data_IF_393404310332
#
_entry.id   IF_393404310332
#
_cell.length_a   1.000
_cell.length_b   1.000
_cell.length_c   1.000
_cell.angle_alpha   90.00
_cell.angle_beta   90.00
_cell.angle_gamma   90.00
#
_symmetry.space_group_name_H-M   'P 1'
#
loop_
_entity.id
_entity.type
_entity.pdbx_description
1 polymer ?
#
# COMPACT_ATOMS: atom_id res chain seq x y z
N UNK A 1 -12.66 -2.35 37.65
CA UNK A 1 -11.72 -1.49 36.84
C UNK A 1 -12.80 -1.76 35.46
N UNK A 2 -13.81 -1.37 34.61
CA UNK A 2 -13.72 -1.58 33.96
C UNK A 2 -13.06 -1.07 32.68
N UNK A 3 -12.36 -2.20 31.61
CA UNK A 3 -11.77 -2.02 30.97
C UNK A 3 -12.40 -0.97 29.54
N UNK A 4 -12.11 0.23 29.61
CA UNK A 4 -13.12 0.95 28.06
C UNK A 4 -12.14 0.79 26.94
N UNK A 5 -13.38 -0.12 26.05
CA UNK A 5 -11.83 -0.32 24.60
C UNK A 5 -11.60 0.89 24.20
N UNK A 6 -10.59 0.74 23.74
CA UNK A 6 -9.47 1.75 22.78
C UNK A 6 -10.50 2.04 21.38
N UNK A 7 -11.83 2.78 21.50
CA UNK A 7 -12.15 3.08 20.40
C UNK A 7 -11.55 4.02 20.01
N UNK A 8 -10.83 3.79 18.41
CA UNK A 8 -10.64 4.75 17.47
C UNK A 8 -11.42 5.47 16.91
N UNK A 9 -11.69 6.18 17.11
CA UNK A 9 -12.08 7.62 16.96
C UNK A 9 -11.71 7.75 15.21
N UNK A 10 -12.78 7.36 14.14
CA UNK A 10 -12.40 7.85 13.16
C UNK A 10 -12.92 9.10 13.14
N UNK A 11 -11.51 10.19 13.05
CA UNK A 11 -11.64 11.54 13.36
C UNK A 11 -12.18 12.43 12.48
N UNK A 12 -11.47 12.00 10.72
CA UNK A 12 -11.56 12.99 9.77
C UNK A 12 -11.96 12.13 8.37
N UNK A 13 -13.40 12.42 7.74
CA UNK A 13 -13.75 12.08 6.41
C UNK A 13 -12.47 12.39 5.31
N UNK A 14 -11.47 12.27 4.72
CA UNK A 14 -10.65 12.90 3.72
C UNK A 14 -11.71 12.05 2.05
N UNK A 15 -11.66 13.31 1.37
CA UNK A 15 -12.19 12.75 0.49
C UNK A 15 -11.09 12.17 -0.37
N UNK A 16 -11.23 11.18 -1.66
CA UNK A 16 -10.35 10.28 -2.20
C UNK A 16 -10.92 11.23 -3.55
N UNK A 17 -9.46 11.84 -4.20
CA UNK A 17 -9.30 12.41 -5.75
C UNK A 17 -10.64 13.85 -6.28
N UNK A 18 -11.70 13.41 -5.63
CA UNK A 18 -12.50 14.03 -6.21
C UNK A 18 -13.41 14.63 -5.12
N UNK A 19 -13.26 16.30 -5.12
CA UNK A 19 -14.17 16.86 -3.35
C UNK A 19 -15.44 16.56 -3.48
N UNK A 20 -16.28 16.38 -4.65
CA UNK A 20 -17.65 16.20 -4.98
C UNK A 20 -18.22 15.39 -5.02
N UNK A 21 -17.27 13.68 -4.72
CA UNK A 21 -17.69 12.38 -4.36
C UNK A 21 -17.68 11.96 -2.71
N UNK A 22 -18.49 12.38 -1.54
CA UNK A 22 -18.76 12.00 -0.68
C UNK A 22 -19.05 10.27 -0.20
N UNK A 23 -18.85 9.22 -1.64
CA UNK A 23 -19.03 8.19 -1.43
C UNK A 23 -17.55 7.72 -1.53
N UNK A 24 -16.61 8.56 -2.28
CA UNK A 24 -15.03 7.98 -1.77
C UNK A 24 -14.40 8.86 -0.92
N UNK A 25 -14.82 8.45 0.10
CA UNK A 25 -13.96 8.86 1.32
C UNK A 25 -12.91 7.65 2.13
N UNK A 26 -12.07 8.25 2.60
CA UNK A 26 -10.75 7.02 2.65
C UNK A 26 -10.82 7.66 4.28
N UNK A 27 -11.35 6.57 5.28
CA UNK A 27 -11.00 6.82 6.63
C UNK A 27 -9.59 6.51 7.16
N UNK A 28 -8.99 7.30 7.98
CA UNK A 28 -8.18 7.20 8.50
C UNK A 28 -8.29 7.41 10.19
N UNK A 29 -7.46 6.50 10.45
CA UNK A 29 -7.36 6.18 12.39
C UNK A 29 -5.89 6.90 12.58
N UNK A 30 -6.10 8.16 13.11
CA UNK A 30 -5.15 8.99 14.28
C UNK A 30 -4.79 7.82 15.25
N UNK A 31 -3.63 7.17 15.51
CA UNK A 31 -2.85 6.58 17.03
C UNK A 31 -2.47 8.09 17.48
N UNK A 32 -2.61 8.02 18.90
CA UNK A 32 -2.10 8.37 19.80
C UNK A 32 -0.48 8.14 19.91
N UNK A 33 0.64 9.40 19.98
CA UNK A 33 1.54 9.68 20.39
C UNK A 33 2.58 8.26 20.65
N UNK A 34 1.90 7.56 21.64
CA UNK A 34 2.13 6.33 22.63
C UNK A 34 1.84 5.19 21.19
N UNK A 35 1.00 5.05 20.83
CA UNK A 35 0.20 4.13 19.70
C UNK A 35 1.36 4.35 18.82
N UNK A 36 1.48 5.49 17.64
CA UNK A 36 2.57 5.58 16.68
C UNK A 36 3.81 5.35 17.60
N UNK A 37 4.31 5.37 18.44
CA UNK A 37 6.18 5.12 18.92
C UNK A 37 5.97 3.13 19.10
N UNK A 38 4.80 2.93 19.69
CA UNK A 38 5.07 1.01 19.48
C UNK A 38 4.89 0.63 18.08
N UNK A 39 4.24 1.25 17.15
CA UNK A 39 3.92 0.87 15.84
C UNK A 39 5.12 0.50 15.53
N UNK A 40 5.73 2.04 15.32
CA UNK A 40 7.43 2.37 14.80
C UNK A 40 8.62 1.03 15.30
N UNK A 41 8.37 0.40 16.68
CA UNK A 41 9.27 -0.44 17.34
C UNK A 41 8.83 -1.66 16.43
N UNK A 42 7.37 -2.21 16.32
CA UNK A 42 7.09 -3.56 15.68
C UNK A 42 7.40 -3.31 14.06
N UNK A 43 6.89 -2.20 13.86
CA UNK A 43 7.75 -2.17 12.58
C UNK A 43 8.93 -2.53 12.29
N UNK A 44 10.02 -1.52 12.39
CA UNK A 44 11.47 -2.28 12.54
C UNK A 44 11.93 -3.75 13.09
N UNK A 45 11.37 -4.17 14.29
CA UNK A 45 11.77 -5.84 14.31
C UNK A 45 11.24 -6.70 13.43
N UNK A 46 9.77 -6.66 12.38
CA UNK A 46 9.41 -7.00 11.55
C UNK A 46 10.08 -6.60 10.21
N UNK A 47 10.46 -5.85 10.00
CA UNK A 47 11.45 -5.11 8.67
C UNK A 47 12.56 -6.44 8.48
N UNK A 48 12.81 -6.63 9.52
CA UNK A 48 14.52 -7.63 9.49
C UNK A 48 14.00 -9.28 9.62
N UNK A 49 13.16 -9.62 9.10
CA UNK A 49 12.08 -10.82 9.16
C UNK A 49 11.78 -10.86 7.54
N UNK A 50 11.20 -10.04 7.21
CA UNK A 50 10.52 -9.46 5.64
C UNK A 50 11.18 -9.52 4.20
N UNK A 51 12.34 -9.02 4.62
CA UNK A 51 13.01 -8.69 3.59
C UNK A 51 13.21 -10.30 2.76
N UNK A 52 12.95 -11.11 3.11
CA UNK A 52 13.38 -12.99 2.52
C UNK A 52 12.25 -12.83 2.45
N UNK A 53 10.55 -12.35 2.17
CA UNK A 53 9.43 -12.82 1.97
C UNK A 53 9.38 -11.92 0.92
N UNK A 54 9.81 -11.07 0.35
CA UNK A 54 9.60 -9.73 -0.62
C UNK A 54 10.15 -10.39 -1.54
N UNK A 55 8.85 -10.28 -2.60
CA UNK A 55 8.85 -10.31 -4.46
C UNK A 55 9.82 -9.21 -4.76
N UNK A 56 10.63 -10.10 -6.12
CA UNK A 56 11.66 -8.96 -6.91
C UNK A 56 10.90 -7.90 -7.83
N UNK A 57 9.12 -8.63 -7.84
CA UNK A 57 8.51 -7.17 -8.03
C UNK A 57 7.51 -6.63 -7.80
N UNK A 58 7.46 -6.80 -6.27
CA UNK A 58 7.23 -5.28 -5.83
C UNK A 58 7.29 -3.98 -5.67
N UNK A 59 7.22 -3.51 -5.78
CA UNK A 59 7.80 -1.64 -6.04
C UNK A 59 7.38 -1.34 -4.76
N UNK A 60 5.88 -1.36 -4.13
CA UNK A 60 5.65 -0.29 -3.38
C UNK A 60 6.07 -0.10 -2.07
N UNK A 61 6.58 0.36 -1.26
CA UNK A 61 6.77 0.52 0.24
C UNK A 61 8.30 -0.69 0.58
N UNK A 62 9.20 -0.60 -0.42
CA UNK A 62 10.52 -0.86 -0.17
C UNK A 62 11.15 -0.02 -0.28
N UNK A 63 12.44 0.29 0.46
CA UNK A 63 13.37 0.88 0.47
C UNK A 63 14.44 0.96 -0.92
N UNK A 64 14.20 1.92 -1.20
CA UNK A 64 15.70 2.41 -2.42
C UNK A 64 14.51 1.68 -3.70
N UNK A 65 13.19 1.44 -3.68
CA UNK A 65 12.63 1.52 -4.71
C UNK A 65 11.84 2.72 -5.13
N UNK A 66 12.23 3.67 -6.22
CA UNK A 66 11.12 4.29 -6.96
C UNK A 66 9.83 3.95 -7.57
N UNK A 67 9.04 4.83 -7.97
CA UNK A 67 7.81 4.32 -8.38
C UNK A 67 7.31 4.35 -10.22
N UNK A 68 8.77 4.95 -10.58
CA UNK A 68 9.23 5.11 -11.50
C UNK A 68 10.09 3.50 -12.21
N UNK A 69 10.35 2.98 -11.48
CA UNK A 69 11.13 1.77 -11.31
C UNK A 69 9.88 0.29 -12.05
N UNK A 70 8.58 0.70 -11.65
CA UNK A 70 7.54 -0.56 -11.76
C UNK A 70 7.27 0.00 -13.43
N UNK A 71 6.96 1.32 -14.08
CA UNK A 71 6.44 0.99 -15.26
C UNK A 71 7.20 0.82 -16.12
N UNK A 72 8.84 1.06 -16.12
CA UNK A 72 9.61 0.67 -16.44
C UNK A 72 10.20 -0.88 -16.58
N UNK A 73 9.94 -1.46 -15.20
CA UNK A 73 10.07 -3.17 -15.54
C UNK A 73 8.94 -4.02 -16.86
N UNK A 74 7.57 -2.83 -16.65
CA UNK A 74 6.68 -3.04 -17.39
C UNK A 74 6.88 -3.04 -18.82
N UNK A 75 7.18 -2.23 -19.28
CA UNK A 75 7.94 -1.55 -21.04
C UNK A 75 8.56 -2.80 -21.12
N UNK A 76 9.61 -2.65 -20.19
CA UNK A 76 10.55 -4.02 -20.70
C UNK A 76 10.24 -5.60 -20.95
N UNK A 77 9.54 -5.88 -20.34
CA UNK A 77 8.43 -7.20 -20.56
C UNK A 77 7.79 -6.59 -21.54
N UNK A 78 6.90 -5.68 -22.34
CA UNK A 78 6.20 -5.64 -23.57
C UNK A 78 6.99 -5.73 -24.61
N UNK A 79 8.46 -4.98 -24.70
CA UNK A 79 9.08 -4.84 -25.31
C UNK A 79 10.17 -6.37 -25.66
N UNK A 80 10.18 -6.64 -24.74
CA UNK A 80 10.55 -8.15 -25.21
C UNK A 80 9.54 -9.43 -25.67
N UNK A 81 8.59 -8.87 -25.31
CA UNK A 81 7.19 -9.97 -25.62
C UNK A 81 6.74 -9.81 -27.52
N UNK A 82 7.44 -8.16 -27.81
CA UNK A 82 7.23 -7.28 -29.17
C UNK A 82 7.99 -8.77 -30.01
N UNK A 83 9.51 -8.30 -29.58
CA UNK A 83 10.59 -8.56 -29.93
C UNK A 83 10.56 -10.21 -30.19
N UNK A 84 9.70 -11.11 -29.21
CA UNK A 84 9.76 -12.78 -29.28
C UNK A 84 8.67 -12.87 -29.98
N UNK A 85 7.99 -12.00 -30.73
CA UNK A 85 6.80 -12.44 -31.34
C UNK A 85 5.57 -13.43 -30.32
N UNK A 86 5.99 -12.78 -29.33
CA UNK A 86 4.76 -13.24 -28.01
C UNK A 86 4.19 -12.66 -27.81
N UNK A 87 2.18 -13.24 -27.95
CA UNK A 87 1.19 -12.02 -27.54
C UNK A 87 1.42 -11.62 -25.81
N UNK A 88 1.01 -10.11 -25.92
CA UNK A 88 1.24 -9.42 -24.56
C UNK A 88 -0.46 -9.09 -24.37
N UNK A 89 -0.22 -9.32 -22.97
CA UNK A 89 -1.50 -9.11 -22.34
C UNK A 89 -1.46 -8.27 -21.07
N UNK A 90 -2.23 -7.55 -20.46
CA UNK A 90 -2.08 -6.96 -19.19
C UNK A 90 -3.31 -6.94 -18.53
N UNK A 91 -3.37 -7.28 -17.42
CA UNK A 91 -4.63 -7.32 -16.51
C UNK A 91 -4.31 -6.39 -15.40
N UNK A 92 -5.10 -5.16 -15.39
CA UNK A 92 -4.91 -4.15 -13.90
C UNK A 92 -6.00 -5.15 -13.25
N UNK A 93 -5.43 -5.01 -12.31
CA UNK A 93 -6.04 -5.40 -10.92
C UNK A 93 -5.62 -4.40 -9.99
N UNK A 94 -7.02 -4.15 -9.14
CA UNK A 94 -6.54 -3.46 -7.86
C UNK A 94 -7.87 -3.53 -6.56
N UNK A 95 -7.40 -3.31 -5.79
CA UNK A 95 -8.37 -4.12 -4.06
C UNK A 95 -9.16 -2.93 -3.95
N UNK A 96 -10.07 -2.89 -3.72
CA UNK A 96 -11.16 -1.87 -3.47
C UNK A 96 -11.34 -2.20 -1.56
N UNK A 97 -11.26 -0.57 -1.29
CA UNK A 97 -10.53 -0.44 0.37
C UNK A 97 -9.98 -1.58 1.00
N UNK A 98 -8.45 -1.53 0.20
CA UNK A 98 -7.34 -2.59 0.71
C UNK A 98 -7.07 -2.33 2.01
N UNK A 99 -7.02 -1.83 2.98
CA UNK A 99 -7.19 -1.24 4.16
C UNK A 99 -7.73 -1.27 5.49
N UNK A 100 -8.93 -1.25 5.10
CA UNK A 100 -10.20 -1.54 5.38
C UNK A 100 -11.16 -2.68 5.67
N UNK A 101 -10.40 -3.68 4.62
CA UNK A 101 -10.94 -5.19 4.58
C UNK A 101 -10.37 -6.35 4.90
#
# INVERSE_FOLDING_TARGET
MEAYPYVSMIDRIIPKDDENDLLKYRPISLLSDVGNQLEKRMQRQLKGNFDEVLLNTQHAFIMCRATFIAPTEIMHKLLTAMFTQLFALTIQLNMSKRFDC
#
